data_IF_359522387630
#
_entry.id   IF_359522387630
#
_cell.length_a   1.000
_cell.length_b   1.000
_cell.length_c   1.000
_cell.angle_alpha   90.00
_cell.angle_beta   90.00
_cell.angle_gamma   90.00
#
_symmetry.space_group_name_H-M   'P 1'
#
loop_
_entity.id
_entity.type
_entity.pdbx_description
1 polymer ?
#
# COMPACT_ATOMS: atom_id res chain seq x y z
N UNK A 1 21.00 1.34 15.55
CA UNK A 1 20.01 2.56 15.71
C UNK A 1 19.81 2.75 14.10
N UNK A 2 18.19 2.02 13.67
CA UNK A 2 17.88 2.40 12.10
C UNK A 2 18.06 3.61 11.90
N UNK A 3 18.63 3.76 10.32
CA UNK A 3 18.48 5.30 9.77
C UNK A 3 16.97 5.59 9.92
N UNK A 4 15.70 5.17 10.00
CA UNK A 4 14.26 5.53 10.44
C UNK A 4 14.33 6.04 11.84
N UNK A 5 15.33 5.66 12.92
CA UNK A 5 15.40 5.78 14.70
C UNK A 5 15.73 7.02 14.86
N UNK A 6 16.20 7.59 13.95
CA UNK A 6 16.79 8.91 13.99
C UNK A 6 16.16 10.26 13.82
N UNK A 7 15.44 11.31 14.55
CA UNK A 7 14.82 12.35 14.18
C UNK A 7 15.56 13.38 13.10
N UNK A 8 16.19 13.50 13.31
CA UNK A 8 17.10 13.95 12.04
C UNK A 8 17.08 13.61 10.96
N UNK A 9 16.74 12.65 10.67
CA UNK A 9 16.86 11.77 9.28
C UNK A 9 15.03 11.56 8.94
N UNK A 10 14.06 12.25 9.85
CA UNK A 10 12.63 12.16 9.56
C UNK A 10 12.08 13.22 8.85
N UNK A 11 12.43 14.76 9.30
CA UNK A 11 12.07 15.09 8.17
C UNK A 11 12.79 15.70 6.79
N UNK A 12 13.57 15.27 6.65
CA UNK A 12 14.31 14.87 5.10
C UNK A 12 13.32 13.67 4.27
N UNK A 13 13.02 12.69 4.92
CA UNK A 13 12.42 11.62 4.76
C UNK A 13 10.85 11.58 4.24
N UNK A 14 10.29 13.12 5.09
CA UNK A 14 8.98 13.13 5.04
C UNK A 14 9.13 14.11 3.54
N UNK A 15 9.69 15.36 3.67
CA UNK A 15 10.08 16.09 2.44
C UNK A 15 9.73 15.05 1.26
N UNK A 16 10.77 14.74 1.22
CA UNK A 16 10.86 13.58 -0.14
C UNK A 16 9.25 12.65 -0.47
N UNK A 17 8.80 11.99 0.57
CA UNK A 17 7.55 11.64 0.90
C UNK A 17 6.47 12.71 -0.02
N UNK A 18 6.47 13.42 0.66
CA UNK A 18 5.64 15.07 0.62
C UNK A 18 5.41 15.17 -1.42
N UNK A 19 6.75 15.40 -1.78
CA UNK A 19 7.16 15.72 -2.99
C UNK A 19 6.57 14.48 -3.90
N UNK A 20 6.63 13.16 -3.72
CA UNK A 20 6.39 11.79 -4.24
C UNK A 20 4.73 12.30 -4.52
N UNK A 21 4.16 12.79 -3.34
CA UNK A 21 2.77 12.50 -3.01
C UNK A 21 1.77 13.63 -3.76
N UNK A 22 2.93 14.99 -3.57
CA UNK A 22 2.37 15.79 -4.61
C UNK A 22 2.14 15.72 -6.22
N UNK A 23 3.11 14.85 -6.48
CA UNK A 23 3.17 14.34 -7.97
C UNK A 23 2.14 13.28 -8.32
N UNK A 24 1.92 12.43 -7.59
CA UNK A 24 0.83 11.71 -7.54
C UNK A 24 -0.37 11.80 -7.47
N UNK A 25 -0.68 13.08 -6.47
CA UNK A 25 -1.91 13.76 -6.75
C UNK A 25 -2.46 14.46 -7.88
N UNK A 26 -1.41 14.95 -7.94
CA UNK A 26 -1.40 15.94 -9.33
C UNK A 26 -1.76 15.25 -10.82
N UNK A 27 -1.11 13.80 -11.08
CA UNK A 27 -1.25 12.89 -12.03
C UNK A 27 -2.65 12.58 -11.70
N UNK A 28 -3.14 12.25 -10.34
CA UNK A 28 -4.16 11.78 -10.85
C UNK A 28 -5.69 12.42 -10.81
N UNK A 29 -4.95 14.01 -10.44
CA UNK A 29 -6.47 15.25 -10.78
C UNK A 29 -6.37 15.68 -12.71
N UNK A 30 -4.85 15.38 -12.85
CA UNK A 30 -5.21 15.49 -14.28
C UNK A 30 -6.03 14.19 -15.26
N UNK A 31 -5.89 13.44 -14.48
CA UNK A 31 -6.44 12.12 -15.23
C UNK A 31 -8.09 11.85 -15.01
N UNK A 32 -8.47 12.48 -14.10
CA UNK A 32 -9.51 12.85 -13.14
C UNK A 32 -9.67 11.13 -12.70
N UNK A 33 -8.71 11.22 -11.51
CA UNK A 33 -8.55 9.38 -10.42
C UNK A 33 -9.25 10.06 -9.23
N UNK A 34 -9.56 9.28 -8.50
CA UNK A 34 -10.17 9.03 -7.62
C UNK A 34 -9.01 9.04 -6.56
N UNK A 35 -7.72 9.79 -5.85
CA UNK A 35 -7.16 8.81 -4.33
C UNK A 35 -7.43 9.65 -3.29
N UNK A 36 -6.66 9.02 -2.17
CA UNK A 36 -7.28 9.43 -0.64
C UNK A 36 -5.56 8.91 0.27
N UNK A 37 -5.66 9.68 0.82
CA UNK A 37 -4.50 9.57 1.93
C UNK A 37 -5.11 8.39 2.76
N UNK A 38 -4.64 7.43 3.30
CA UNK A 38 -5.21 6.59 4.19
C UNK A 38 -4.17 6.47 5.25
N UNK A 39 -4.46 5.77 6.18
CA UNK A 39 -3.98 5.33 7.60
C UNK A 39 -3.33 5.83 8.27
N UNK A 40 -2.12 6.01 8.34
CA UNK A 40 -1.38 7.33 9.25
C UNK A 40 -1.20 8.86 8.25
N UNK A 41 -1.14 8.61 6.94
CA UNK A 41 -1.63 9.89 6.41
C UNK A 41 -2.54 10.98 6.64
N UNK A 42 -3.58 10.12 6.33
CA UNK A 42 -4.81 10.58 6.75
C UNK A 42 -5.23 11.01 8.39
N UNK A 43 -5.06 10.06 9.06
CA UNK A 43 -4.91 10.64 10.74
C UNK A 43 -4.19 11.81 10.76
N UNK A 44 -3.04 12.04 10.05
CA UNK A 44 -1.65 13.02 10.17
C UNK A 44 -2.63 14.43 9.51
N UNK A 45 -2.87 14.21 8.33
CA UNK A 45 -3.98 15.53 7.89
C UNK A 45 -4.81 15.95 9.26
N UNK A 46 -5.85 15.07 9.56
CA UNK A 46 -6.59 15.76 10.40
C UNK A 46 -6.15 15.98 11.51
N UNK A 47 -5.17 15.12 12.58
CA UNK A 47 -4.61 15.67 13.41
C UNK A 47 -3.28 16.95 13.98
N UNK A 48 -2.14 16.41 12.65
CA UNK A 48 -1.44 17.49 12.49
C UNK A 48 -1.24 18.39 11.88
N UNK A 49 -1.81 18.28 10.71
CA UNK A 49 -2.18 18.75 9.37
C UNK A 49 -0.63 18.91 8.84
N UNK A 50 -0.59 17.85 8.58
CA UNK A 50 0.72 17.25 7.67
C UNK A 50 1.47 16.03 8.51
N UNK A 51 2.13 15.37 8.52
CA UNK A 51 2.80 14.36 9.44
C UNK A 51 2.46 13.72 10.39
N UNK A 52 2.60 12.51 11.15
CA UNK A 52 2.41 12.37 12.22
C UNK A 52 4.33 11.98 12.34
N UNK A 53 4.62 12.92 13.11
CA UNK A 53 5.92 13.28 13.60
C UNK A 53 7.05 11.99 13.57
N UNK A 54 6.57 10.67 13.93
CA UNK A 54 7.18 9.90 14.06
C UNK A 54 6.92 8.56 12.57
N UNK A 55 6.12 9.34 11.21
CA UNK A 55 5.77 8.67 10.39
C UNK A 55 6.61 8.68 9.26
N UNK A 56 6.82 7.20 8.56
CA UNK A 56 8.04 7.49 7.95
C UNK A 56 7.57 6.96 6.08
N UNK A 57 6.28 7.64 6.04
CA UNK A 57 5.53 6.68 4.61
C UNK A 57 4.29 7.76 4.49
N UNK A 58 3.97 7.77 3.01
CA UNK A 58 2.31 8.11 2.24
C UNK A 58 1.94 6.99 2.06
N UNK A 59 0.42 6.81 2.25
CA UNK A 59 -0.31 5.58 1.82
C UNK A 59 -1.46 6.45 0.96
N UNK A 60 -2.04 5.53 -0.01
CA UNK A 60 -3.10 6.24 -0.46
C UNK A 60 -4.17 5.11 -0.76
N UNK A 61 -5.29 5.34 -0.76
CA UNK A 61 -6.32 4.21 -1.22
C UNK A 61 -6.67 4.86 -2.80
N UNK A 62 -7.70 4.31 -3.72
CA UNK A 62 -8.28 4.54 -4.64
C UNK A 62 -9.32 3.43 -5.21
N UNK A 63 -10.54 4.26 -5.55
CA UNK A 63 -11.53 2.72 -5.90
C UNK A 63 -10.77 1.98 -7.20
N UNK A 64 -11.60 0.73 -6.96
CA UNK A 64 -10.65 -0.39 -8.43
C UNK A 64 -10.40 -0.07 -9.46
N UNK A 65 -11.78 0.51 -9.53
CA UNK A 65 -12.14 1.05 -11.34
C UNK A 65 -10.45 2.16 -11.71
N UNK A 66 -10.39 3.34 -10.66
CA UNK A 66 -9.35 3.91 -10.75
C UNK A 66 -7.99 3.76 -10.72
N UNK A 67 -7.62 2.66 -9.65
CA UNK A 67 -6.78 1.96 -9.52
C UNK A 67 -6.29 1.26 -10.69
N UNK A 68 -7.28 0.22 -11.35
CA UNK A 68 -7.03 -0.24 -12.70
C UNK A 68 -6.72 0.59 -13.83
N UNK A 69 -7.25 2.06 -13.96
CA UNK A 69 -6.87 2.54 -14.88
C UNK A 69 -5.38 3.58 -14.46
N UNK A 70 -5.18 3.64 -13.36
CA UNK A 70 -3.41 4.08 -12.98
C UNK A 70 -2.84 2.97 -13.70
N UNK A 71 -2.86 1.87 -13.54
CA UNK A 71 -1.95 1.29 -13.81
C UNK A 71 -1.62 1.03 -15.05
N UNK A 72 -2.53 1.50 -16.52
CA UNK A 72 -2.44 1.71 -17.17
C UNK A 72 -2.07 3.09 -17.92
N UNK A 73 -2.39 3.90 -17.31
CA UNK A 73 -1.88 5.46 -17.39
C UNK A 73 -0.05 5.99 -16.80
N UNK A 74 0.06 5.38 -15.65
CA UNK A 74 1.31 5.68 -14.97
C UNK A 74 2.21 5.04 -15.97
N UNK A 75 2.85 3.70 -16.20
CA UNK A 75 4.37 3.45 -16.81
C UNK A 75 4.15 4.39 -18.58
N UNK A 76 2.91 4.71 -19.40
CA UNK A 76 2.85 5.67 -20.28
C UNK A 76 3.09 7.20 -20.36
N UNK A 77 2.44 8.04 -18.85
CA UNK A 77 2.33 9.30 -19.29
C UNK A 77 2.82 9.96 -17.42
N UNK A 78 3.31 9.05 -16.60
CA UNK A 78 4.26 9.74 -16.06
C UNK A 78 5.97 9.81 -15.67
N UNK A 79 6.02 11.11 -15.38
CA UNK A 79 7.64 10.89 -15.32
C UNK A 79 8.45 9.72 -14.95
N UNK A 80 9.50 9.44 -15.70
CA UNK A 80 10.33 8.50 -15.80
C UNK A 80 11.07 8.16 -14.75
N UNK A 81 11.21 9.14 -14.02
CA UNK A 81 12.10 9.45 -12.26
C UNK A 81 10.83 8.54 -11.27
N UNK A 82 9.81 8.41 -11.89
CA UNK A 82 8.79 7.78 -10.72
C UNK A 82 8.15 6.00 -11.08
N UNK A 83 9.02 5.10 -10.92
CA UNK A 83 8.70 4.15 -11.51
C UNK A 83 7.38 3.46 -10.80
N UNK A 84 6.77 2.75 -11.58
CA UNK A 84 5.47 1.81 -10.80
C UNK A 84 6.18 0.74 -10.81
N UNK A 85 6.14 -0.06 -9.36
CA UNK A 85 5.89 -1.59 -9.16
C UNK A 85 4.79 -2.29 -9.33
N UNK A 86 4.73 -3.47 -10.30
CA UNK A 86 3.21 -3.70 -9.96
C UNK A 86 3.58 -5.44 -10.22
N UNK A 87 3.47 -6.32 -9.53
CA UNK A 87 3.54 -7.73 -9.98
C UNK A 87 2.74 -8.25 -10.86
N UNK A 88 3.79 -8.88 -11.90
CA UNK A 88 2.64 -9.58 -12.76
C UNK A 88 3.20 -10.97 -13.40
N UNK A 89 2.91 -11.42 -14.25
CA UNK A 89 3.79 -12.37 -14.96
C UNK A 89 5.09 -13.06 -14.76
N UNK A 90 6.16 -11.50 -14.94
CA UNK A 90 7.46 -11.72 -15.07
C UNK A 90 8.14 -11.06 -14.17
N UNK A 91 7.19 -10.30 -13.52
CA UNK A 91 7.94 -8.97 -12.33
C UNK A 91 7.47 -9.32 -10.52
N UNK A 92 8.03 -9.62 -10.38
CA UNK A 92 7.44 -9.69 -8.55
C UNK A 92 8.42 -8.61 -7.80
N UNK A 93 7.77 -7.88 -6.90
CA UNK A 93 7.82 -7.45 -5.95
C UNK A 93 7.44 -7.42 -4.48
N UNK A 94 6.80 -8.89 -4.31
CA UNK A 94 6.19 -9.23 -2.90
C UNK A 94 4.95 -8.19 -2.48
N UNK A 95 5.18 -6.86 -3.14
CA UNK A 95 3.38 -6.06 -2.51
C UNK A 95 1.93 -6.68 -3.09
N UNK A 96 1.16 -6.93 -2.22
CA UNK A 96 -0.02 -6.76 -2.77
C UNK A 96 -0.63 -5.78 -3.48
N UNK A 97 -0.10 -4.55 -3.63
CA UNK A 97 -1.03 -3.36 -4.24
C UNK A 97 0.06 -2.97 -5.10
N UNK A 98 -0.16 -1.57 -6.01
CA UNK A 98 0.81 -0.91 -6.30
C UNK A 98 2.01 0.25 -6.13
N UNK A 99 3.20 0.28 -5.80
CA UNK A 99 4.05 1.10 -5.32
C UNK A 99 4.53 1.62 -6.30
N UNK A 100 4.79 3.25 -5.88
CA UNK A 100 5.49 4.29 -6.98
C UNK A 100 6.82 4.75 -6.07
N UNK A 101 7.60 4.27 -6.98
CA UNK A 101 9.09 4.33 -6.50
C UNK A 101 9.69 6.01 -7.22
N UNK A 102 10.90 6.15 -6.50
CA UNK A 102 11.46 7.42 -7.00
C UNK A 102 12.79 6.95 -7.01
N UNK A 103 13.10 6.65 -8.51
CA UNK A 103 14.39 6.31 -8.99
C UNK A 103 15.38 6.90 -8.51
N UNK A 104 15.86 8.28 -7.83
CA UNK A 104 16.69 9.13 -7.61
C UNK A 104 16.65 8.78 -6.28
N UNK A 105 16.91 8.41 -5.39
CA UNK A 105 16.73 7.70 -3.75
C UNK A 105 17.02 6.12 -3.93
N UNK A 106 17.17 6.10 -2.67
CA UNK A 106 17.53 4.55 -2.27
C UNK A 106 16.99 4.46 -0.76
N UNK A 107 15.83 2.97 -0.95
CA UNK A 107 15.42 2.83 0.27
C UNK A 107 15.12 1.14 0.23
N UNK A 108 16.15 0.40 0.60
CA UNK A 108 15.93 -0.69 0.53
C UNK A 108 15.31 -1.52 1.85
N UNK A 109 14.55 -2.26 1.69
CA UNK A 109 13.13 -3.04 2.41
C UNK A 109 14.05 -4.62 2.88
N UNK A 110 14.21 -5.14 3.79
CA UNK A 110 14.08 -6.20 3.91
C UNK A 110 13.81 -7.44 3.17
N UNK A 111 12.82 -7.53 3.27
CA UNK A 111 12.07 -8.21 2.40
C UNK A 111 12.17 -8.36 0.68
N UNK A 112 12.73 -7.13 0.27
CA UNK A 112 13.24 -7.42 -0.89
C UNK A 112 14.47 -7.16 -1.54
N UNK A 113 15.26 -7.53 -0.59
CA UNK A 113 16.81 -6.90 -0.57
C UNK A 113 17.46 -7.97 -1.98
N UNK A 114 16.32 -9.20 -2.03
CA UNK A 114 17.26 -10.35 -2.67
C UNK A 114 16.62 -10.52 -4.06
N UNK A 115 15.63 -9.09 -4.44
CA UNK A 115 15.08 -8.95 -5.93
C UNK A 115 15.67 -7.94 -6.83
N UNK A 116 15.56 -7.85 -7.77
CA UNK A 116 16.28 -6.66 -8.92
C UNK A 116 14.83 -6.04 -9.55
N UNK A 117 14.44 -4.95 -8.50
CA UNK A 117 13.41 -4.14 -8.97
C UNK A 117 14.12 -2.93 -8.22
N UNK A 118 13.52 -1.68 -8.86
CA UNK A 118 13.36 -0.43 -8.27
C UNK A 118 13.38 -0.47 -6.64
N UNK A 119 14.36 -0.08 -5.75
CA UNK A 119 14.83 0.16 -4.62
C UNK A 119 14.82 1.51 -4.29
N UNK A 120 13.96 2.50 -4.74
CA UNK A 120 13.83 3.82 -4.01
C UNK A 120 13.03 4.06 -3.05
N UNK A 121 12.82 5.31 -2.47
CA UNK A 121 11.93 5.63 -1.30
C UNK A 121 10.33 5.72 -2.69
N UNK A 122 9.50 5.17 -1.56
CA UNK A 122 7.75 4.94 -1.96
C UNK A 122 6.68 5.52 -1.16
N UNK A 123 5.53 5.49 -1.76
CA UNK A 123 4.60 5.31 -1.55
C UNK A 123 3.63 4.29 -2.27
N UNK A 124 2.71 3.82 -0.81
CA UNK A 124 2.37 2.75 -1.65
C UNK A 124 0.71 2.86 -1.70
N UNK A 125 -0.05 2.48 -2.69
CA UNK A 125 -1.28 2.58 -3.48
C UNK A 125 -2.03 1.11 -3.25
N UNK A 126 -2.93 1.41 -2.33
CA UNK A 126 -3.98 0.25 -2.17
C UNK A 126 -5.25 0.72 -2.32
N UNK A 127 -5.80 -0.52 -3.53
CA UNK A 127 -7.17 -0.56 -4.09
C UNK A 127 -8.27 -0.82 -2.98
N UNK A 128 -9.29 -0.36 -3.30
CA UNK A 128 -10.49 -0.41 -2.47
C UNK A 128 -11.85 -0.86 -3.43
N UNK A 129 -12.15 -2.30 -2.50
CA UNK A 129 -12.69 -3.10 -3.11
C UNK A 129 -14.81 -3.17 -2.77
N UNK A 130 -15.31 -3.39 -3.51
CA UNK A 130 -17.01 -3.37 -3.17
C UNK A 130 -17.09 -5.10 -1.92
N UNK A 131 -17.56 -4.86 -1.18
CA UNK A 131 -18.09 -5.99 -0.74
C UNK A 131 -19.44 -6.92 -0.69
N UNK A 132 -19.54 -8.19 -1.23
CA UNK A 132 -21.16 -8.44 -0.82
C UNK A 132 -22.38 -8.49 -0.27
N UNK A 133 -23.56 -7.82 -0.45
CA UNK A 133 -24.33 -8.07 0.19
C UNK A 133 -24.86 -9.67 1.50
N UNK A 134 -24.50 -10.57 0.63
CA UNK A 134 -24.72 -12.15 1.04
C UNK A 134 -23.34 -12.27 1.69
N UNK A 135 -23.40 -12.40 3.13
CA UNK A 135 -22.18 -12.91 4.13
C UNK A 135 -21.49 -14.47 3.79
N UNK A 136 -22.35 -15.14 3.20
CA UNK A 136 -21.77 -16.56 2.25
C UNK A 136 -20.80 -16.09 1.24
N UNK A 137 -21.11 -15.00 0.21
CA UNK A 137 -20.03 -14.23 -0.41
C UNK A 137 -19.12 -13.69 -0.20
N UNK A 138 -19.09 -13.04 1.14
CA UNK A 138 -18.13 -12.13 1.95
C UNK A 138 -16.72 -13.21 1.97
N UNK A 139 -17.94 -14.00 2.53
CA UNK A 139 -16.34 -15.77 3.11
C UNK A 139 -15.98 -16.15 2.31
N UNK A 140 -16.64 -15.95 0.94
CA UNK A 140 -15.63 -16.42 -0.07
C UNK A 140 -14.62 -15.45 -0.45
N UNK A 141 -15.19 -14.07 -0.83
CA UNK A 141 -14.14 -13.06 -1.24
C UNK A 141 -13.19 -12.97 -0.13
N UNK A 142 -13.05 -13.12 0.90
CA UNK A 142 -12.41 -12.66 1.92
C UNK A 142 -11.28 -14.18 2.13
N UNK A 143 -11.92 -15.45 1.39
CA UNK A 143 -10.50 -16.45 1.13
C UNK A 143 -9.76 -16.47 0.02
N UNK A 144 -10.49 -15.85 -1.06
CA UNK A 144 -9.81 -15.46 -2.29
C UNK A 144 -9.12 -14.38 -2.25
N UNK A 145 -8.97 -13.54 -1.34
CA UNK A 145 -8.11 -12.28 -0.82
C UNK A 145 -7.23 -13.39 -0.02
N UNK A 146 -6.92 -14.15 0.55
CA UNK A 146 -5.79 -14.19 1.52
C UNK A 146 -5.26 -15.57 0.55
N UNK A 147 -5.61 -16.14 -0.47
CA UNK A 147 -5.16 -16.91 -1.77
C UNK A 147 -4.27 -15.78 -2.16
N UNK A 148 -4.80 -14.63 -2.80
CA UNK A 148 -4.15 -13.61 -3.48
C UNK A 148 -3.27 -12.79 -2.56
N UNK A 149 -3.15 -12.88 -1.42
CA UNK A 149 -2.22 -12.46 -0.44
C UNK A 149 -0.92 -13.38 -0.48
N UNK A 150 -1.38 -14.59 -0.38
CA UNK A 150 0.03 -15.64 0.20
C UNK A 150 0.59 -15.74 -1.44
N UNK A 151 -0.40 -16.22 -2.78
CA UNK A 151 0.28 -16.12 -3.93
C UNK A 151 1.05 -15.10 -4.98
N UNK A 152 0.75 -13.40 -4.48
CA UNK A 152 1.29 -12.48 -5.21
C UNK A 152 2.54 -12.06 -4.26
N UNK A 153 2.40 -12.25 -2.66
CA UNK A 153 3.41 -11.64 -1.93
C UNK A 153 4.81 -12.81 -1.92
N UNK A 154 4.20 -14.41 -1.55
CA UNK A 154 4.83 -15.17 -1.68
C UNK A 154 6.15 -15.24 -0.74
N UNK A 155 5.79 -14.21 0.19
CA UNK A 155 6.64 -14.44 1.34
C UNK A 155 5.53 -14.85 2.66
N UNK A 156 6.50 -15.84 3.44
CA UNK A 156 5.69 -16.59 4.95
C UNK A 156 5.58 -15.36 5.61
N UNK A 157 4.57 -15.43 6.56
CA UNK A 157 3.66 -14.67 7.83
C UNK A 157 4.90 -14.94 8.71
N UNK A 158 5.91 -14.61 9.36
CA UNK A 158 6.77 -14.54 10.75
C UNK A 158 5.93 -14.61 11.95
N UNK A 159 5.37 -13.50 12.04
CA UNK A 159 4.50 -13.50 12.84
C UNK A 159 3.02 -14.11 13.41
N UNK A 160 2.98 -15.27 12.38
CA UNK A 160 1.01 -16.10 13.10
C UNK A 160 1.70 -17.26 13.35
N UNK A 161 2.16 -17.72 14.09
CA UNK A 161 2.55 -19.58 15.08
C UNK A 161 2.86 -20.52 13.55
N UNK A 162 3.21 -21.37 14.09
CA UNK A 162 4.00 -21.86 13.55
C UNK A 162 2.84 -22.64 12.14
N UNK A 163 1.74 -23.40 13.03
CA UNK A 163 0.99 -23.78 11.79
C UNK A 163 0.19 -23.19 10.59
N UNK A 164 0.32 -22.11 10.46
CA UNK A 164 -0.01 -20.55 9.31
C UNK A 164 1.68 -21.00 8.87
N UNK A 165 2.82 -21.00 8.98
CA UNK A 165 4.20 -20.90 8.47
C UNK A 165 4.34 -22.37 7.82
N UNK A 166 4.11 -23.03 8.63
CA UNK A 166 4.09 -24.87 7.59
C UNK A 166 3.07 -24.65 6.67
N UNK A 167 1.62 -24.29 6.93
CA UNK A 167 0.84 -24.43 5.54
C UNK A 167 0.90 -23.43 4.82
N UNK A 168 1.28 -22.31 4.48
CA UNK A 168 2.01 -21.61 3.26
C UNK A 168 3.29 -22.13 2.47
N UNK A 169 4.03 -22.55 3.50
CA UNK A 169 5.38 -22.76 2.77
C UNK A 169 4.82 -24.23 1.91
N UNK A 170 4.02 -25.25 2.64
CA UNK A 170 3.55 -26.67 1.98
C UNK A 170 2.99 -26.26 0.65
N UNK A 171 1.94 -24.88 0.82
CA UNK A 171 1.07 -24.55 -0.53
C UNK A 171 1.65 -23.79 -1.86
N UNK A 172 3.05 -22.84 -1.46
CA UNK A 172 3.70 -22.84 -2.40
C UNK A 172 4.41 -23.51 -2.77
N UNK A 173 4.91 -24.59 -1.97
CA UNK A 173 6.06 -25.67 -2.56
C UNK A 173 5.37 -26.40 -3.45
N UNK A 174 3.85 -26.81 -3.09
CA UNK A 174 2.89 -27.52 -4.58
C UNK A 174 2.86 -26.66 -5.54
N UNK A 175 2.93 -25.37 -5.68
CA UNK A 175 2.95 -24.89 -6.90
C UNK A 175 4.28 -23.90 -7.04
N UNK A 176 5.55 -24.86 -7.80
CA UNK A 176 7.08 -23.90 -7.33
C UNK A 176 7.15 -22.84 -8.74
N UNK A 177 6.51 -23.17 -10.03
CA UNK A 177 6.77 -22.30 -10.91
C UNK A 177 6.06 -20.74 -10.62
N UNK A 178 6.60 -19.68 -11.43
CA UNK A 178 6.19 -18.55 -11.11
C UNK A 178 4.83 -17.94 -11.78
N UNK A 179 4.97 -18.47 -13.06
CA UNK A 179 3.69 -19.09 -13.61
C UNK A 179 2.29 -19.71 -13.08
N UNK A 180 2.63 -20.68 -12.49
CA UNK A 180 1.55 -21.28 -11.80
C UNK A 180 1.12 -20.54 -10.47
N UNK A 181 1.92 -19.75 -10.00
CA UNK A 181 1.58 -19.37 -8.87
C UNK A 181 0.77 -17.68 -9.25
N UNK A 182 1.25 -17.04 -10.65
CA UNK A 182 0.44 -15.81 -10.93
C UNK A 182 -0.94 -16.57 -11.30
N UNK A 183 -0.98 -17.46 -12.11
CA UNK A 183 -2.21 -18.25 -12.73
C UNK A 183 -3.16 -18.02 -11.53
N UNK A 184 -2.93 -18.20 -10.67
CA UNK A 184 -3.86 -18.73 -8.76
C UNK A 184 -4.12 -17.78 -8.95
N UNK A 185 -3.03 -16.68 -8.22
CA UNK A 185 -3.01 -15.11 -7.75
C UNK A 185 -4.10 -14.32 -8.98
N UNK A 186 -4.18 -14.48 -9.79
CA UNK A 186 -4.66 -13.59 -10.74
C UNK A 186 -5.93 -14.03 -10.90
N UNK A 187 -6.06 -15.60 -10.48
CA UNK A 187 -7.92 -15.90 -10.80
C UNK A 187 -8.38 -15.21 -9.17
N UNK A 188 -7.79 -15.46 -8.03
CA UNK A 188 -7.90 -14.98 -6.63
C UNK A 188 -8.38 -13.64 -6.65
N UNK A 189 -7.51 -12.90 -7.72
CA UNK A 189 -7.73 -10.99 -7.50
C UNK A 189 -9.37 -10.94 -8.17
N UNK A 190 -9.21 -11.78 -9.53
CA UNK A 190 -11.05 -11.87 -10.42
C UNK A 190 -12.00 -12.22 -9.66
N UNK A 191 -12.09 -13.23 -8.63
CA UNK A 191 -12.75 -13.45 -7.67
C UNK A 191 -13.10 -12.78 -6.33
N UNK A 192 -12.14 -12.14 -6.03
CA UNK A 192 -12.13 -11.30 -4.56
C UNK A 192 -12.86 -9.81 -5.20
N UNK A 193 -12.57 -9.57 -6.50
CA UNK A 193 -12.96 -7.81 -6.90
C UNK A 193 -13.46 -8.13 -7.89
N UNK A 194 -14.89 -9.18 -7.99
CA UNK A 194 -16.10 -9.16 -9.03
C UNK A 194 -17.05 -8.66 -8.78
N UNK A 195 -17.21 -8.00 -7.52
CA UNK A 195 -18.32 -7.64 -7.18
C UNK A 195 -18.45 -5.72 -7.60
N UNK A 196 -20.16 -5.78 -8.06
CA UNK A 196 -20.55 -4.31 -8.63
C UNK A 196 -21.01 -3.23 -7.44
N UNK A 197 -21.22 -2.25 -7.63
CA UNK A 197 -22.09 -1.07 -6.52
C UNK A 197 -23.12 -1.99 -6.20
N UNK A 198 -23.94 -2.49 -7.11
CA UNK A 198 -25.34 -2.46 -6.85
C UNK A 198 -25.36 -3.97 -5.80
N UNK A 199 -24.74 -4.80 -6.32
CA UNK A 199 -24.41 -6.36 -5.40
C UNK A 199 -24.01 -5.83 -4.29
N UNK A 200 -23.31 -4.87 -3.22
CA UNK A 200 -22.66 -4.44 -2.30
C UNK A 200 -23.50 -3.62 -1.53
N UNK A 201 -22.95 -4.18 -0.35
CA UNK A 201 -23.78 -3.21 1.27
C UNK A 201 -22.21 -2.31 1.25
N UNK A 202 -21.30 -2.15 0.83
CA UNK A 202 -20.42 -1.47 1.21
C UNK A 202 -18.54 -1.57 0.63
N UNK A 203 -17.38 -0.40 1.05
CA UNK A 203 -16.23 -0.72 0.77
C UNK A 203 -15.71 -1.62 1.77
N UNK A 204 -14.34 -2.28 1.29
CA UNK A 204 -13.57 -2.78 2.19
C UNK A 204 -11.98 -2.48 1.33
N UNK A 205 -10.98 -3.04 2.65
CA UNK A 205 -9.55 -3.10 1.68
C UNK A 205 -8.74 -4.59 1.79
N UNK A 206 -8.91 -5.36 0.55
CA UNK A 206 -8.25 -6.46 0.60
C UNK A 206 -6.32 -6.88 0.71
N UNK A 207 -6.21 -5.95 0.21
CA UNK A 207 -4.91 -6.11 0.22
C UNK A 207 -4.07 -5.41 1.04
N UNK A 208 -5.03 -4.62 2.31
CA UNK A 208 -3.77 -4.04 3.17
C UNK A 208 -3.58 -5.20 4.34
N UNK A 209 -4.02 -6.22 4.15
CA UNK A 209 -3.33 -7.62 4.78
C UNK A 209 -4.64 -8.23 5.64
N UNK A 210 -4.12 -9.32 6.45
CA UNK A 210 -5.61 -10.08 6.63
C UNK A 210 -6.52 -9.75 7.92
N UNK A 211 -5.76 -8.46 8.96
CA UNK A 211 -6.54 -7.76 9.75
C UNK A 211 -7.55 -6.96 9.20
N UNK A 212 -7.06 -6.34 7.84
CA UNK A 212 -8.17 -5.08 7.71
C UNK A 212 -9.16 -5.83 6.70
N UNK A 213 -9.05 -7.08 6.07
CA UNK A 213 -9.85 -7.46 5.35
C UNK A 213 -11.18 -7.95 6.05
N UNK A 214 -11.82 -7.52 7.16
CA UNK A 214 -13.12 -7.47 7.50
C UNK A 214 -13.76 -6.33 7.58
N UNK A 215 -12.83 -5.31 7.68
CA UNK A 215 -13.27 -3.97 7.96
C UNK A 215 -14.60 -3.65 6.63
N UNK A 216 -15.40 -2.93 7.06
CA UNK A 216 -16.74 -2.33 6.08
C UNK A 216 -17.31 -1.09 6.38
N UNK A 217 -16.86 -0.51 4.99
CA UNK A 217 -17.17 0.95 5.21
C UNK A 217 -18.13 0.87 4.52
N UNK A 218 -18.53 2.19 4.60
CA UNK A 218 -20.43 2.98 3.63
C UNK A 218 -19.32 3.57 2.27
N UNK A 219 -20.39 2.95 1.46
CA UNK A 219 -20.03 3.67 0.15
C UNK A 219 -19.97 4.68 -0.39
N UNK A 220 -20.62 5.49 0.28
CA UNK A 220 -20.64 7.18 0.33
C UNK A 220 -19.41 7.68 0.98
N UNK A 221 -18.56 7.13 2.00
CA UNK A 221 -17.04 7.81 2.40
C UNK A 221 -16.62 8.03 1.41
N UNK A 222 -16.45 6.99 0.46
CA UNK A 222 -15.09 7.15 -0.42
C UNK A 222 -15.47 7.42 -2.09
N UNK A 223 -16.88 8.46 -2.30
CA UNK A 223 -17.40 8.72 -3.61
C UNK A 223 -16.78 9.99 -3.75
N UNK A 224 -16.03 10.23 -3.42
CA UNK A 224 -15.56 12.04 -3.79
C UNK A 224 -14.13 12.04 -2.18
N UNK A 225 -13.16 13.32 -3.22
CA UNK A 225 -12.36 13.33 -2.05
C UNK A 225 -12.70 14.88 -1.33
N UNK A 226 -12.20 14.84 -0.16
CA UNK A 226 -12.42 15.99 0.41
C UNK A 226 -10.58 16.81 0.84
N UNK A 227 -10.37 17.66 -0.35
CA UNK A 227 -8.68 18.35 0.36
C UNK A 227 -8.57 19.45 1.50
N UNK A 228 -7.94 18.76 2.35
CA UNK A 228 -7.58 19.16 3.58
C UNK A 228 -5.81 19.72 3.64
N UNK A 229 -5.81 20.64 4.14
CA UNK A 229 -4.35 21.17 4.74
C UNK A 229 -3.30 19.64 5.34
N UNK A 230 -2.17 19.87 4.66
CA UNK A 230 -1.14 18.91 4.92
C UNK A 230 -0.02 19.65 4.53
N UNK A 231 0.74 20.04 5.99
CA UNK A 231 2.03 20.35 5.23
C UNK A 231 2.18 21.64 4.82
N UNK A 232 2.54 22.29 3.72
CA UNK A 232 2.80 23.63 3.21
C UNK A 232 1.91 23.18 1.60
N UNK A 233 1.04 22.09 1.92
CA UNK A 233 0.26 21.97 0.70
C UNK A 233 -1.23 21.44 1.44
N UNK A 234 -2.21 20.66 -0.17
CA UNK A 234 -3.52 20.57 0.64
C UNK A 234 -3.42 18.78 -0.06
N UNK A 235 -3.66 17.69 1.38
CA UNK A 235 -3.95 16.63 0.51
C UNK A 235 -5.24 15.43 0.76
N UNK A 236 -5.92 15.12 -0.61
CA UNK A 236 -6.88 14.49 -0.65
C UNK A 236 -7.20 13.51 0.45
N UNK A 237 -8.63 13.74 1.33
CA UNK A 237 -8.96 12.34 2.28
C UNK A 237 -10.30 12.04 1.89
N UNK A 238 -10.84 10.36 2.40
CA UNK A 238 -12.37 10.34 1.73
C UNK A 238 -12.95 11.08 2.43
N UNK A 239 -14.32 11.87 1.76
CA UNK A 239 -15.21 12.61 2.34
C UNK A 239 -15.76 12.19 3.70
N UNK A 240 -15.85 11.01 3.47
CA UNK A 240 -16.42 10.25 4.86
C UNK A 240 -15.16 9.70 5.93
N UNK A 241 -14.16 10.36 5.87
CA UNK A 241 -13.09 9.96 6.61
C UNK A 241 -13.35 9.26 8.14
N UNK A 242 -14.13 9.77 8.68
CA UNK A 242 -14.47 9.70 9.87
C UNK A 242 -14.88 8.37 10.16
N UNK A 243 -15.98 8.13 9.15
CA UNK A 243 -16.46 6.18 9.73
C UNK A 243 -15.73 5.60 9.04
N UNK A 244 -14.80 5.98 7.93
CA UNK A 244 -13.65 5.18 7.62
C UNK A 244 -11.95 5.05 8.93
N UNK A 245 -12.04 5.94 9.18
CA UNK A 245 -11.12 5.83 10.47
C UNK A 245 -11.18 5.24 11.48
N UNK A 246 -12.52 5.64 12.37
CA UNK A 246 -13.39 5.21 13.26
C UNK A 246 -13.75 3.64 13.01
N UNK A 247 -13.53 3.13 12.28
CA UNK A 247 -13.86 1.64 11.63
C UNK A 247 -12.46 0.97 11.72
N UNK A 248 -11.61 1.80 11.13
CA UNK A 248 -9.95 1.09 11.17
C UNK A 248 -9.33 1.45 12.32
N UNK A 249 -8.81 2.10 12.97
CA UNK A 249 -8.42 2.44 14.24
C UNK A 249 -9.22 2.81 15.42
N UNK A 250 -10.26 3.01 15.85
CA UNK A 250 -10.87 3.34 16.58
C UNK A 250 -10.72 4.89 17.11
N UNK A 251 -10.37 5.66 18.30
CA UNK A 251 -10.10 6.99 18.75
C UNK A 251 -8.61 6.92 17.88
N UNK A 252 -8.48 7.18 16.49
CA UNK A 252 -7.88 7.93 15.54
C UNK A 252 -7.36 9.19 16.16
N UNK A 253 -7.84 10.54 16.88
CA UNK A 253 -7.81 11.25 17.37
C UNK A 253 -6.60 11.51 18.20
N UNK A 254 -7.19 10.30 19.26
CA UNK A 254 -5.87 10.31 20.79
C UNK A 254 -4.57 9.87 20.18
N UNK A 255 -3.75 10.40 20.20
CA UNK A 255 -2.09 9.88 19.60
C UNK A 255 -1.69 8.50 20.82
N UNK A 256 -0.89 7.51 20.46
CA UNK A 256 -0.69 6.55 20.94
C UNK A 256 0.35 6.96 22.12
N UNK A 257 0.52 6.18 22.76
CA UNK A 257 1.42 6.22 24.49
C UNK A 257 2.75 6.10 23.87
N UNK A 258 3.82 7.20 24.28
CA UNK A 258 5.05 7.43 23.65
C UNK A 258 5.81 6.60 23.49
N UNK A 259 6.04 5.39 24.09
CA UNK A 259 7.02 4.33 24.04
C UNK A 259 6.48 3.39 22.45
N UNK A 260 5.34 3.95 22.28
CA UNK A 260 4.44 3.62 20.89
C UNK A 260 4.79 4.62 19.40
N UNK A 261 5.02 5.48 20.08
CA UNK A 261 5.66 6.45 19.01
C UNK A 261 6.80 6.60 18.16
N UNK A 262 6.72 5.43 17.56
CA UNK A 262 8.47 5.41 16.73
C UNK A 262 8.05 4.82 15.13
N UNK A 263 8.75 4.77 14.10
CA UNK A 263 8.56 4.44 12.75
C UNK A 263 8.47 3.32 12.81
N UNK A 264 7.62 2.87 11.89
CA UNK A 264 6.80 1.31 11.68
C UNK A 264 7.82 0.78 10.89
N UNK A 265 8.29 1.30 9.68
CA UNK A 265 8.66 0.09 8.55
C UNK A 265 10.56 0.00 8.65
N UNK A 266 11.18 -1.01 8.43
CA UNK A 266 12.49 -1.20 8.30
C UNK A 266 13.12 -1.32 7.58
N UNK A 267 14.35 -0.36 7.23
CA UNK A 267 14.91 -0.44 5.85
C UNK A 267 16.83 -1.01 6.31
N UNK A 268 17.30 -1.70 5.00
CA UNK A 268 18.76 -2.16 5.30
C UNK A 268 19.46 -0.99 5.06
N UNK A 269 18.84 -0.07 4.15
CA UNK A 269 19.67 0.93 3.82
C UNK A 269 18.63 2.03 2.69
N UNK A 270 19.00 3.23 3.09
CA UNK A 270 18.49 4.47 3.15
C UNK A 270 19.56 5.67 2.59
N UNK A 271 19.34 6.09 1.26
CA UNK A 271 20.39 7.04 0.98
C UNK A 271 19.10 8.48 0.23
N UNK A 272 18.82 9.46 0.56
CA UNK A 272 17.55 10.39 0.32
C UNK A 272 18.16 10.99 -1.10
N UNK A 273 19.75 11.40 -1.68
CA UNK A 273 20.29 12.08 -2.86
C UNK A 273 20.94 10.80 -3.86
N UNK A 274 20.57 10.02 -3.35
CA UNK A 274 21.46 8.70 -4.40
C UNK A 274 20.34 7.90 -5.14
N UNK A 275 20.24 7.72 -6.23
CA UNK A 275 19.39 6.36 -7.28
C UNK A 275 19.75 5.37 -6.42
N UNK A 276 19.23 4.00 -6.46
CA UNK A 276 19.17 2.93 -5.47
C UNK A 276 20.36 2.18 -6.89
N UNK A 277 20.31 2.36 -8.15
CA UNK A 277 21.40 1.67 -9.14
C UNK A 277 22.37 1.49 -8.59
N UNK A 278 23.02 2.97 -7.63
CA UNK A 278 24.31 2.44 -7.43
C UNK A 278 24.51 1.90 -6.29
N UNK A 279 23.63 1.07 -5.69
CA UNK A 279 23.86 0.04 -4.57
C UNK A 279 23.17 -1.31 -4.85
N UNK A 280 23.61 -1.16 -6.09
CA UNK A 280 23.06 -3.23 -7.13
C UNK A 280 24.62 -3.65 -6.58
N UNK A 281 24.15 -5.27 -6.47
CA UNK A 281 25.15 -6.00 -4.99
C UNK A 281 25.97 -5.77 -3.96
N UNK A 282 25.54 -4.49 -3.73
CA UNK A 282 26.03 -4.26 -2.31
C UNK A 282 24.89 -4.35 -0.84
N UNK A 283 23.90 -3.52 -1.34
CA UNK A 283 22.90 -3.68 -0.21
C UNK A 283 21.42 -4.40 -0.71
N UNK A 284 21.42 -4.89 -2.51
CA UNK A 284 20.55 -5.61 -2.76
C UNK A 284 21.05 -6.63 -4.26
N UNK A 285 20.22 -7.27 -4.58
CA UNK A 285 20.76 -8.01 -5.82
C UNK A 285 21.77 -8.88 -5.85
N UNK A 286 22.28 -9.63 -4.40
CA UNK A 286 22.86 -10.55 -4.13
C UNK A 286 22.84 -11.85 -4.49
#
# INVERSE_FOLDING_TARGET
MGYLESEENMEPLQEKCLEMAEYFVSFCKQHELLCYLCGGGAIGALRHKGFIPWDDDLDFFMPRKDYEKLIELWPKEADSRYAMSNSDKHYLDRNLFVTIRDKETTCVKPYQADLDIPHGLAIDILPLDYYPKSESNRKKQVRWALIYSLFRAQTIPEKHGGLMKWGSLFLLGLFPTRSLRYKIWSKAQREMTKYTREESDGITELCAGPGYMKNKYPIESFESALFVPFEQTEMPIPVGYDAYLQTAFGDYMTPPPADKQVAHHDALFVDLDNGYEKYKGEYYGK
#
